data_IF_558500112017
#
_entry.id   IF_558500112017
#
_cell.length_a   1.000
_cell.length_b   1.000
_cell.length_c   1.000
_cell.angle_alpha   90.00
_cell.angle_beta   90.00
_cell.angle_gamma   90.00
#
_symmetry.space_group_name_H-M   'P 1'
#
loop_
_entity.id
_entity.type
_entity.pdbx_description
1 polymer ?
#
# COMPACT_ATOMS: atom_id res chain seq x y z
N UNK A 1 1.15 -0.30 -41.50
CA UNK A 1 -0.39 -0.29 -42.39
C UNK A 1 -1.13 0.62 -40.82
N UNK A 2 -1.11 2.03 -41.50
CA UNK A 2 -1.91 3.03 -40.37
C UNK A 2 -2.91 2.65 -40.33
N UNK A 3 -4.09 3.59 -39.21
CA UNK A 3 -4.42 4.56 -38.56
C UNK A 3 -4.96 4.65 -37.25
N UNK A 4 -4.41 5.47 -36.73
CA UNK A 4 -5.07 6.59 -36.32
C UNK A 4 -4.04 7.25 -35.16
N UNK A 5 -3.46 8.45 -35.20
CA UNK A 5 -3.09 9.62 -34.32
C UNK A 5 -4.19 10.43 -34.57
N UNK A 6 -4.67 11.08 -33.01
CA UNK A 6 -5.23 12.45 -32.92
C UNK A 6 -5.21 12.65 -31.97
N UNK A 7 -4.54 13.56 -31.64
CA UNK A 7 -4.47 14.93 -30.02
C UNK A 7 -6.00 15.27 -29.76
N UNK A 8 -6.34 14.74 -28.80
CA UNK A 8 -7.60 16.29 -28.40
C UNK A 8 -6.82 16.29 -26.86
N UNK A 9 -6.33 17.63 -26.35
CA UNK A 9 -6.20 18.00 -25.47
C UNK A 9 -8.13 18.59 -24.79
N UNK A 10 -8.73 17.84 -23.63
CA UNK A 10 -9.69 17.92 -23.62
C UNK A 10 -9.97 17.07 -22.21
N UNK A 11 -10.24 17.16 -20.97
CA UNK A 11 -10.61 16.89 -19.96
C UNK A 11 -11.38 15.05 -20.14
N UNK A 12 -10.27 14.75 -19.22
CA UNK A 12 -10.28 13.53 -18.54
C UNK A 12 -10.43 13.40 -16.91
N UNK A 13 -11.42 13.89 -16.35
CA UNK A 13 -11.99 14.27 -14.59
C UNK A 13 -13.47 13.17 -15.17
N UNK A 14 -13.78 12.40 -16.07
CA UNK A 14 -15.18 11.29 -15.43
C UNK A 14 -14.65 10.04 -16.40
N UNK A 15 -13.71 9.28 -15.63
CA UNK A 15 -14.06 8.03 -15.82
C UNK A 15 -14.51 7.34 -15.13
N UNK A 16 -15.87 6.66 -15.43
CA UNK A 16 -17.13 5.95 -14.07
C UNK A 16 -16.11 4.91 -13.50
N UNK A 17 -15.06 4.16 -13.42
CA UNK A 17 -14.33 3.45 -13.18
C UNK A 17 -13.66 3.84 -12.03
N UNK A 18 -13.45 5.24 -11.94
CA UNK A 18 -12.08 5.69 -10.87
C UNK A 18 -13.41 6.55 -9.79
N UNK A 19 -14.45 6.64 -9.97
CA UNK A 19 -15.37 7.46 -9.06
C UNK A 19 -16.01 6.11 -8.08
N UNK A 20 -15.80 5.29 -8.38
CA UNK A 20 -16.43 3.79 -7.04
C UNK A 20 -15.59 3.36 -6.39
N UNK A 21 -13.66 4.19 -6.90
CA UNK A 21 -12.56 3.47 -6.30
C UNK A 21 -12.38 4.47 -4.48
N UNK A 22 -13.04 5.68 -4.99
CA UNK A 22 -13.12 6.91 -3.91
C UNK A 22 -14.17 6.70 -3.12
N UNK A 23 -15.30 5.85 -3.46
CA UNK A 23 -16.61 5.38 -2.80
C UNK A 23 -15.78 4.32 -1.71
N UNK A 24 -15.57 2.94 -2.04
CA UNK A 24 -14.61 2.54 -1.23
C UNK A 24 -14.12 2.27 -0.15
N UNK A 25 -12.98 3.49 -0.99
CA UNK A 25 -12.26 3.74 0.55
C UNK A 25 -12.68 4.78 1.91
N UNK A 26 -13.92 5.44 1.34
CA UNK A 26 -14.76 6.59 2.16
C UNK A 26 -15.60 5.62 2.78
N UNK A 27 -16.35 4.82 2.27
CA UNK A 27 -17.19 3.43 2.42
C UNK A 27 -16.72 2.90 3.14
N UNK A 28 -15.66 2.19 3.39
CA UNK A 28 -15.08 1.40 4.61
C UNK A 28 -14.65 1.88 5.92
N UNK A 29 -14.12 3.42 5.92
CA UNK A 29 -14.30 4.45 6.70
C UNK A 29 -15.23 5.12 7.46
N UNK A 30 -16.23 5.25 6.47
CA UNK A 30 -17.86 5.63 7.01
C UNK A 30 -18.25 4.90 7.56
N UNK A 31 -18.34 3.38 7.06
CA UNK A 31 -19.10 2.27 8.01
C UNK A 31 -18.09 2.40 9.33
N UNK A 32 -17.50 2.98 9.35
CA UNK A 32 -16.40 2.40 11.14
C UNK A 32 -16.42 3.63 11.55
N UNK A 33 -16.88 4.68 10.96
CA UNK A 33 -17.40 6.07 11.84
C UNK A 33 -18.91 5.99 12.37
N UNK A 34 -19.81 5.34 11.76
CA UNK A 34 -20.50 5.16 12.48
C UNK A 34 -21.01 4.53 13.60
N UNK A 35 -19.69 3.29 13.38
CA UNK A 35 -19.94 2.18 15.02
C UNK A 35 -18.80 3.44 15.78
N UNK A 36 -17.73 4.29 15.43
CA UNK A 36 -17.15 5.04 16.19
C UNK A 36 -18.09 6.28 16.75
N UNK A 37 -18.82 6.72 16.57
CA UNK A 37 -20.12 7.68 16.84
C UNK A 37 -20.95 7.13 17.83
N UNK A 38 -21.37 6.01 17.42
CA UNK A 38 -22.70 5.32 18.47
C UNK A 38 -22.27 4.70 20.14
N UNK A 39 -20.65 4.34 20.04
CA UNK A 39 -19.93 3.90 21.61
C UNK A 39 -19.34 5.12 21.39
N UNK A 40 -19.39 6.16 22.58
CA UNK A 40 -18.21 6.48 23.34
C UNK A 40 -17.53 6.05 24.13
N UNK A 41 -16.45 5.86 23.47
CA UNK A 41 -15.00 5.58 23.87
C UNK A 41 -14.11 4.50 23.91
N UNK A 42 -15.50 3.40 23.80
CA UNK A 42 -14.33 2.15 24.16
C UNK A 42 -14.10 0.65 22.89
N UNK A 43 -14.54 1.51 21.80
CA UNK A 43 -13.92 0.64 20.37
C UNK A 43 -13.21 1.21 19.52
N UNK A 44 -12.56 1.62 19.58
CA UNK A 44 -11.55 1.84 18.13
C UNK A 44 -10.83 0.27 17.78
N UNK A 45 -11.35 -0.29 18.37
CA UNK A 45 -11.16 -2.05 18.56
C UNK A 45 -12.04 -2.76 17.14
N UNK A 46 -12.92 -1.61 15.96
CA UNK A 46 -13.05 -2.31 15.32
C UNK A 46 -11.63 -3.08 14.15
N UNK A 47 -11.36 -3.90 14.73
CA UNK A 47 -10.29 -4.95 14.09
C UNK A 47 -10.48 -5.18 12.28
N UNK A 48 -9.35 -4.11 11.45
CA UNK A 48 -9.84 -4.00 10.03
C UNK A 48 -9.59 -5.29 9.62
N UNK A 49 -10.58 -6.14 8.56
CA UNK A 49 -10.46 -7.37 8.41
C UNK A 49 -9.48 -7.88 8.10
N UNK A 50 -8.31 -7.39 7.44
CA UNK A 50 -7.32 -7.78 6.83
C UNK A 50 -6.05 -7.89 8.29
N UNK A 51 -6.11 -6.79 9.61
CA UNK A 51 -5.71 -7.02 10.38
C UNK A 51 -5.91 -8.27 11.54
N UNK A 52 -7.35 -8.43 11.42
CA UNK A 52 -7.59 -9.73 12.15
C UNK A 52 -7.59 -11.49 11.78
N UNK A 53 -7.03 -11.00 10.64
CA UNK A 53 -6.78 -12.09 9.53
C UNK A 53 -4.89 -12.41 9.88
N UNK A 54 -4.27 -11.59 9.84
CA UNK A 54 -2.94 -11.63 10.50
C UNK A 54 -2.49 -12.07 11.72
N UNK A 55 -3.38 -11.54 12.36
CA UNK A 55 -3.19 -12.07 14.22
C UNK A 55 -3.78 -13.75 13.90
N UNK A 56 -5.18 -13.76 13.45
CA UNK A 56 -5.58 -14.99 13.74
C UNK A 56 -4.77 -16.30 12.49
N UNK A 57 -3.79 -15.63 11.41
CA UNK A 57 -3.26 -16.62 10.86
C UNK A 57 -1.19 -16.97 11.38
N UNK A 58 -0.97 -15.72 11.71
CA UNK A 58 0.48 -15.54 12.11
C UNK A 58 0.42 -15.31 13.21
N UNK A 59 -0.25 -14.23 14.04
CA UNK A 59 -0.22 -14.14 15.52
C UNK A 59 0.69 -12.45 15.52
N UNK A 60 0.24 -11.52 14.62
CA UNK A 60 0.74 -10.28 14.54
C UNK A 60 0.20 -9.19 13.90
N UNK A 61 0.26 -8.14 14.72
CA UNK A 61 -0.66 -6.76 14.14
C UNK A 61 0.50 -5.85 13.77
N UNK A 62 0.21 -5.06 12.46
CA UNK A 62 1.16 -5.12 12.02
C UNK A 62 1.16 -3.58 12.35
N UNK A 63 2.48 -2.73 13.18
CA UNK A 63 2.82 -1.22 12.77
C UNK A 63 1.96 -0.58 11.84
N UNK A 64 2.49 -1.35 9.98
CA UNK A 64 2.47 -0.44 9.14
C UNK A 64 0.85 -0.96 8.35
N UNK A 65 0.38 0.49 7.68
CA UNK A 65 -0.57 -0.04 6.34
C UNK A 65 -0.34 0.85 5.70
N UNK A 66 -0.77 0.75 4.22
CA UNK A 66 -0.58 1.51 2.83
C UNK A 66 -2.19 1.84 2.70
N UNK A 67 -2.66 2.73 2.21
CA UNK A 67 -3.58 3.33 1.36
C UNK A 67 -4.20 2.17 0.09
N UNK A 68 -5.29 1.85 -0.15
CA UNK A 68 -5.44 1.61 -1.57
C UNK A 68 -5.44 3.09 -2.44
N UNK A 69 -4.31 2.54 -3.21
CA UNK A 69 -3.90 3.94 -4.43
C UNK A 69 -3.78 5.26 -3.83
N UNK A 70 -3.10 5.11 -2.59
CA UNK A 70 -2.44 6.31 -2.20
C UNK A 70 -3.58 7.29 -1.60
N UNK A 71 -4.72 6.89 -1.48
CA UNK A 71 -6.08 7.58 -1.17
C UNK A 71 -6.37 7.72 0.32
N UNK A 72 -6.16 8.71 1.41
CA UNK A 72 -6.16 9.14 2.31
C UNK A 72 -6.85 10.45 2.75
N UNK A 73 -7.59 10.72 3.66
CA UNK A 73 -8.11 12.12 3.91
C UNK A 73 -7.67 12.24 5.71
N UNK A 74 -8.19 13.17 5.94
CA UNK A 74 -7.69 13.14 7.56
C UNK A 74 -8.70 12.41 8.45
N UNK A 75 -9.69 11.97 8.03
CA UNK A 75 -10.24 10.95 8.79
C UNK A 75 -9.50 9.35 8.48
N UNK A 76 -9.10 8.48 7.78
CA UNK A 76 -8.04 7.80 7.42
C UNK A 76 -6.88 8.22 8.79
N UNK A 77 -5.91 9.05 8.48
CA UNK A 77 -4.96 9.25 9.27
C UNK A 77 -5.51 9.18 10.64
N UNK A 78 -6.92 10.01 11.26
CA UNK A 78 -7.16 9.78 12.45
C UNK A 78 -7.40 8.56 12.82
N UNK A 79 -8.25 7.75 11.82
CA UNK A 79 -8.00 6.08 12.23
C UNK A 79 -7.07 5.08 12.47
N UNK A 80 -6.19 5.45 11.32
CA UNK A 80 -4.79 4.87 11.58
C UNK A 80 -4.10 5.19 12.37
N UNK A 81 -3.78 6.38 13.31
CA UNK A 81 -3.31 6.80 14.45
C UNK A 81 -4.05 5.91 15.71
N UNK A 82 -5.41 6.48 15.93
CA UNK A 82 -5.93 5.71 16.69
C UNK A 82 -5.54 4.02 17.17
N UNK A 83 -5.28 3.66 15.87
CA UNK A 83 -4.84 1.91 15.61
C UNK A 83 -3.22 1.91 16.30
N UNK A 84 -2.73 2.65 16.24
CA UNK A 84 -1.27 2.83 16.44
C UNK A 84 -1.01 2.95 14.85
N UNK A 85 -1.33 2.69 13.73
CA UNK A 85 -0.26 2.41 12.53
C UNK A 85 -0.08 3.49 12.01
N UNK A 86 1.37 3.53 10.91
CA UNK A 86 1.49 4.70 10.06
C UNK A 86 1.08 4.39 8.78
N UNK A 87 1.01 5.05 8.49
CA UNK A 87 0.74 5.01 6.74
C UNK A 87 1.71 5.05 6.10
N UNK A 88 2.35 4.37 4.95
CA UNK A 88 3.40 4.16 4.67
C UNK A 88 3.17 4.34 3.15
N UNK A 89 3.83 4.97 2.58
CA UNK A 89 3.77 5.86 1.14
C UNK A 89 5.04 5.27 0.29
N UNK A 90 5.71 5.61 -1.07
CA UNK A 90 6.66 5.30 -1.77
C UNK A 90 6.77 6.85 -2.50
N UNK A 91 8.67 6.63 -2.54
CA UNK A 91 9.06 8.24 -3.11
C UNK A 91 9.86 7.55 -4.62
N UNK A 92 8.78 6.47 -5.61
CA UNK A 92 9.11 5.43 -6.54
C UNK A 92 8.59 4.53 -6.71
N UNK A 93 7.64 4.75 -7.82
CA UNK A 93 6.63 3.51 -8.38
C UNK A 93 7.07 2.86 -9.83
N UNK A 94 7.53 1.73 -9.78
CA UNK A 94 7.63 1.23 -10.86
C UNK A 94 6.63 1.42 -12.50
N UNK A 95 5.54 1.42 -12.18
CA UNK A 95 4.22 1.64 -12.96
C UNK A 95 4.32 0.07 -13.21
N UNK A 96 4.33 -0.57 -12.52
CA UNK A 96 4.25 -2.55 -13.17
C UNK A 96 2.64 -2.58 -13.32
N UNK A 97 1.41 -1.93 -12.69
CA UNK A 97 0.31 -2.48 -13.02
C UNK A 97 0.15 -1.17 -13.72
N UNK A 98 0.62 -0.34 -14.55
CA UNK A 98 -0.03 0.79 -15.57
C UNK A 98 0.75 0.30 -16.31
N UNK A 99 1.32 -0.66 -17.05
CA UNK A 99 1.66 -0.98 -18.36
C UNK A 99 2.72 -0.90 -19.08
N UNK A 100 3.72 -0.56 -17.77
CA UNK A 100 5.08 -0.78 -18.18
C UNK A 100 5.39 -2.10 -18.68
N UNK A 101 6.12 -2.41 -19.79
CA UNK A 101 7.05 -3.15 -20.17
C UNK A 101 8.32 -3.78 -19.38
N UNK A 102 8.15 -4.76 -19.13
CA UNK A 102 9.66 -4.90 -18.20
C UNK A 102 10.63 -4.01 -18.72
N UNK A 103 11.45 -3.40 -20.73
CA UNK A 103 12.73 -2.98 -20.90
C UNK A 103 12.50 -1.34 -20.16
N UNK A 104 11.01 -0.83 -20.28
CA UNK A 104 10.75 0.64 -19.48
C UNK A 104 11.14 0.44 -17.95
N UNK A 105 10.72 -0.36 -17.33
CA UNK A 105 10.97 -0.94 -15.61
C UNK A 105 12.53 -1.08 -15.41
N UNK A 106 13.00 -1.64 -16.20
CA UNK A 106 14.49 -1.40 -16.59
C UNK A 106 15.24 -0.17 -16.54
N UNK A 107 14.40 0.72 -17.08
CA UNK A 107 14.95 2.59 -17.45
C UNK A 107 14.67 2.93 -16.50
N UNK A 108 13.64 2.47 -15.80
CA UNK A 108 12.92 3.88 -14.66
C UNK A 108 13.92 3.40 -13.30
N UNK A 109 14.09 1.83 -13.32
CA UNK A 109 15.00 1.90 -12.29
C UNK A 109 16.67 2.17 -12.00
N UNK A 110 17.36 2.40 -13.59
CA UNK A 110 18.16 2.92 -13.71
C UNK A 110 18.44 4.52 -14.15
N UNK A 111 17.14 5.07 -14.17
CA UNK A 111 17.24 6.54 -14.03
C UNK A 111 17.37 6.66 -12.81
N UNK A 112 16.34 6.00 -11.54
CA UNK A 112 16.43 5.77 -10.60
C UNK A 112 17.96 5.99 -9.59
N UNK A 113 18.83 5.20 -10.00
CA UNK A 113 19.76 4.66 -9.88
C UNK A 113 20.46 6.06 -10.12
N UNK A 114 20.67 6.53 -10.74
CA UNK A 114 21.30 7.66 -11.55
C UNK A 114 21.61 8.93 -10.73
N UNK A 115 20.51 8.86 -10.49
CA UNK A 115 19.93 10.16 -9.25
C UNK A 115 20.51 9.81 -8.18
N UNK A 116 21.01 8.84 -7.71
CA UNK A 116 21.56 8.36 -6.35
C UNK A 116 20.96 8.83 -5.03
N UNK A 117 19.31 8.56 -4.75
CA UNK A 117 18.98 9.04 -3.54
C UNK A 117 19.55 7.91 -2.61
N UNK A 118 19.88 8.45 -1.43
CA UNK A 118 20.33 7.75 0.26
C UNK A 118 19.57 6.45 0.35
N UNK A 119 18.13 6.48 0.35
CA UNK A 119 16.93 5.77 0.77
C UNK A 119 15.81 5.69 -0.14
N UNK A 120 15.33 4.48 -0.49
CA UNK A 120 14.18 4.23 -1.58
C UNK A 120 13.07 3.66 -0.50
N UNK A 121 11.98 4.24 -0.71
CA UNK A 121 10.60 2.78 -0.62
C UNK A 121 10.03 2.99 -2.14
N UNK A 122 9.79 1.87 -2.65
CA UNK A 122 9.09 1.48 -3.80
C UNK A 122 8.11 0.51 -3.92
N UNK A 123 7.50 0.96 -4.87
CA UNK A 123 5.94 0.83 -4.99
C UNK A 123 6.45 -0.49 -6.24
N UNK A 124 5.99 -1.77 -5.45
CA UNK A 124 5.81 -2.81 -6.84
C UNK A 124 4.90 -4.03 -6.41
N UNK A 125 4.03 -4.51 -7.47
CA UNK A 125 3.07 -5.26 -7.18
C UNK A 125 3.44 -6.94 -7.12
N UNK A 126 3.60 -7.87 -6.66
CA UNK A 126 3.48 -9.08 -6.85
C UNK A 126 3.72 -10.09 -7.69
N UNK A 127 2.23 -9.34 -8.23
CA UNK A 127 1.94 -10.49 -9.62
C UNK A 127 2.62 -9.68 -11.35
N UNK A 128 3.86 -9.00 -11.27
CA UNK A 128 4.79 -8.41 -11.90
C UNK A 128 6.47 -8.47 -11.84
N UNK A 129 6.72 -9.14 -13.22
CA UNK A 129 8.27 -9.51 -13.11
C UNK A 129 9.73 -8.18 -13.10
N UNK A 130 8.79 -7.22 -12.12
CA UNK A 130 9.54 -6.16 -11.95
C UNK A 130 10.78 -6.31 -10.99
N UNK A 131 10.78 -7.05 -10.25
CA UNK A 131 11.36 -7.13 -9.29
C UNK A 131 12.77 -8.40 -9.51
N UNK A 132 12.39 -9.54 -10.26
CA UNK A 132 14.27 -10.06 -11.04
C UNK A 132 14.41 -8.84 -11.65
N UNK A 133 14.36 -7.61 -11.82
CA UNK A 133 15.14 -6.84 -12.90
C UNK A 133 16.08 -5.77 -11.69
N UNK A 134 14.89 -5.40 -11.11
CA UNK A 134 15.39 -4.50 -9.58
C UNK A 134 16.07 -4.76 -8.81
N UNK A 135 16.45 -6.10 -8.39
CA UNK A 135 17.08 -6.01 -7.00
C UNK A 135 18.37 -6.15 -7.71
N UNK A 136 18.83 -6.88 -8.53
CA UNK A 136 20.58 -6.99 -8.97
C UNK A 136 20.94 -5.63 -9.15
N UNK A 137 20.40 -4.74 -10.32
CA UNK A 137 20.92 -3.29 -10.33
C UNK A 137 20.83 -2.56 -9.28
N UNK A 138 19.88 -2.49 -8.25
CA UNK A 138 20.28 -1.91 -7.15
C UNK A 138 21.16 -2.66 -6.13
N UNK A 139 21.25 -3.72 -6.20
CA UNK A 139 22.60 -4.42 -5.11
C UNK A 139 23.51 -3.69 -6.08
N UNK A 140 24.05 -3.42 -7.18
CA UNK A 140 25.24 -3.42 -7.93
C UNK A 140 25.26 -1.85 -7.80
N UNK A 141 24.62 -1.14 -7.61
CA UNK A 141 24.53 0.18 -6.83
C UNK A 141 25.01 0.38 -5.56
N UNK A 142 25.50 -0.79 -4.45
CA UNK A 142 25.64 -0.80 -3.04
C UNK A 142 24.26 -0.61 -2.23
N UNK A 143 22.98 -0.37 -2.57
CA UNK A 143 21.89 -0.59 -1.84
C UNK A 143 21.77 -1.93 -0.98
N UNK A 144 21.31 -1.29 -0.06
CA UNK A 144 20.71 -2.95 1.29
C UNK A 144 19.07 -2.85 1.02
N UNK A 145 18.98 -4.45 0.88
CA UNK A 145 17.57 -4.49 0.92
C UNK A 145 17.16 -4.15 2.60
N UNK A 146 16.50 -4.04 3.34
CA UNK A 146 15.79 -3.80 4.50
C UNK A 146 14.64 -3.75 4.58
N UNK A 147 13.89 -3.84 5.68
CA UNK A 147 12.32 -3.94 6.19
C UNK A 147 11.92 -2.10 6.15
N UNK A 148 10.59 -2.03 6.19
CA UNK A 148 10.09 -0.64 6.04
C UNK A 148 10.31 -0.30 7.66
N UNK A 149 10.65 -1.00 8.58
CA UNK A 149 10.55 -0.33 9.88
C UNK A 149 11.69 -0.78 10.20
N UNK A 150 12.70 -0.97 9.56
CA UNK A 150 14.90 -0.71 9.95
C UNK A 150 14.78 0.66 8.77
N UNK A 151 14.55 0.70 7.62
CA UNK A 151 14.31 1.81 6.99
C UNK A 151 13.75 3.22 7.83
N UNK A 152 12.33 3.12 8.70
CA UNK A 152 12.69 4.33 9.39
C UNK A 152 12.56 3.80 11.08
N UNK A 153 13.45 3.17 11.35
CA UNK A 153 13.85 2.98 12.57
C UNK A 153 12.23 1.98 13.60
N UNK A 154 11.38 2.06 13.37
CA UNK A 154 10.43 1.72 13.93
C UNK A 154 10.12 -0.23 14.37
N UNK A 155 9.36 -0.41 14.91
CA UNK A 155 8.68 -1.96 15.40
C UNK A 155 7.98 -2.40 13.95
N UNK A 156 8.12 -3.62 13.14
CA UNK A 156 7.17 -3.78 12.34
C UNK A 156 6.20 -4.44 12.96
N UNK A 157 5.55 -4.46 14.04
CA UNK A 157 4.63 -5.21 15.15
C UNK A 157 4.64 -4.55 15.94
N UNK A 158 3.17 -4.00 16.27
CA UNK A 158 2.69 -3.92 17.85
C UNK A 158 2.69 -4.86 18.95
N UNK A 159 2.10 -6.16 18.05
CA UNK A 159 1.99 -7.10 18.90
C UNK A 159 2.76 -8.62 17.93
N UNK A 160 3.45 -9.01 19.05
CA UNK A 160 3.75 -10.27 18.33
C UNK A 160 3.47 -11.32 19.33
N UNK A 161 2.29 -12.71 18.24
CA UNK A 161 2.51 -13.79 19.46
C UNK A 161 2.11 -15.29 18.64
N UNK A 162 1.18 -16.08 18.67
CA UNK A 162 1.62 -17.22 18.25
C UNK A 162 0.19 -17.10 17.49
N UNK A 163 0.34 -17.83 15.88
CA UNK A 163 -1.27 -18.55 15.35
C UNK A 163 -2.24 -18.84 16.50
N UNK A 164 -3.52 -18.48 15.71
CA UNK A 164 -4.42 -19.04 16.34
C UNK A 164 -5.14 -20.23 15.66
N UNK A 165 -5.96 -21.17 16.27
CA UNK A 165 -6.87 -22.20 15.91
C UNK A 165 -7.91 -21.38 14.91
N UNK A 166 -7.82 -22.39 14.05
CA UNK A 166 -8.75 -22.07 13.01
C UNK A 166 -10.05 -22.49 13.53
N UNK A 167 -11.90 -21.94 13.41
CA UNK A 167 -12.58 -22.06 14.36
C UNK A 167 -13.54 -21.51 13.21
N UNK A 168 -14.77 -22.12 13.24
CA UNK A 168 -16.95 -21.52 12.78
C UNK A 168 -16.40 -20.33 12.62
N UNK A 169 -15.72 -18.96 13.03
CA UNK A 169 -16.21 -17.43 13.18
C UNK A 169 -14.82 -17.04 12.03
N UNK A 170 -14.28 -18.09 12.00
CA UNK A 170 -13.36 -17.74 10.48
C UNK A 170 -14.27 -17.02 9.11
N UNK A 171 -14.12 -15.87 8.47
CA UNK A 171 -14.94 -15.96 7.56
C UNK A 171 -13.69 -15.07 6.03
N UNK A 172 -13.86 -15.90 5.24
CA UNK A 172 -13.49 -14.73 4.22
C UNK A 172 -14.38 -13.64 3.91
#
# INVERSE_FOLDING_TARGET
>A
MDIWSHLILGDMLTSPRLAGINTVNEEMWRVERQYLLTIRIAKAMLIHPSLKALDRIIGVTSAFMRCSYSKFNDLVHQVSAARGQSIIEWDFDSSDTLGHTADQIKADYAALIQRQPNNILMLNHETKDAMYTAIPELKKAEYKFVMVAECLGMQPCQRVGGPQNPNPSWRC
#
